data_IF_118637875688
#
_entry.id   IF_118637875688
#
_cell.length_a   1.000
_cell.length_b   1.000
_cell.length_c   1.000
_cell.angle_alpha   90.00
_cell.angle_beta   90.00
_cell.angle_gamma   90.00
#
_symmetry.space_group_name_H-M   'P 1'
#
loop_
_entity.id
_entity.type
_entity.pdbx_description
1 polymer ?
#
# COMPACT_ATOMS: atom_id res chain seq x y z
N UNK A 1 16.02 48.08 -38.12
CA UNK A 1 15.98 46.80 -37.37
C UNK A 1 14.39 45.96 -37.89
N UNK A 2 14.13 45.21 -38.45
CA UNK A 2 13.55 44.38 -38.58
C UNK A 2 12.50 44.00 -37.47
N UNK A 3 11.31 44.37 -36.76
CA UNK A 3 10.76 43.70 -35.84
C UNK A 3 10.23 42.33 -35.78
N UNK A 4 10.99 41.51 -35.92
CA UNK A 4 10.66 40.31 -36.19
C UNK A 4 10.65 39.25 -34.80
N UNK A 5 11.49 39.79 -33.52
CA UNK A 5 11.56 39.10 -32.60
C UNK A 5 11.15 40.18 -31.38
N UNK A 6 10.54 39.90 -30.38
CA UNK A 6 10.12 40.92 -29.25
C UNK A 6 10.33 40.14 -28.34
N UNK A 7 10.84 40.94 -26.92
CA UNK A 7 11.37 40.07 -25.60
C UNK A 7 10.55 40.67 -24.37
N UNK A 8 9.92 39.73 -23.74
CA UNK A 8 9.27 40.08 -22.38
C UNK A 8 9.91 39.31 -21.83
N UNK A 9 11.00 40.61 -20.28
CA UNK A 9 10.86 39.95 -19.18
C UNK A 9 10.04 39.33 -18.48
N UNK A 10 9.80 38.24 -17.93
CA UNK A 10 9.44 37.82 -17.26
C UNK A 10 9.72 37.83 -15.28
N UNK A 11 9.44 38.92 -14.64
CA UNK A 11 9.80 39.54 -13.63
C UNK A 11 9.53 38.01 -12.59
N UNK A 12 10.86 37.28 -12.41
CA UNK A 12 10.98 36.30 -11.22
C UNK A 12 12.58 35.93 -10.24
N UNK A 13 12.66 35.77 -9.45
CA UNK A 13 14.15 35.53 -9.24
C UNK A 13 14.76 34.29 -9.23
N UNK A 14 16.09 34.37 -10.24
CA UNK A 14 17.32 33.41 -10.54
C UNK A 14 16.95 32.58 -11.58
N UNK A 15 16.17 32.89 -12.75
CA UNK A 15 16.01 32.42 -14.04
C UNK A 15 15.26 33.16 -14.99
N UNK A 16 15.81 33.89 -15.40
CA UNK A 16 15.26 34.73 -16.74
C UNK A 16 14.42 34.11 -17.66
N UNK A 17 13.56 33.74 -17.58
CA UNK A 17 12.53 33.28 -19.29
C UNK A 17 12.52 34.52 -19.71
N UNK A 18 12.97 34.24 -21.04
CA UNK A 18 12.89 35.11 -22.14
C UNK A 18 11.77 34.77 -22.86
N UNK A 19 10.58 35.25 -23.29
CA UNK A 19 9.62 35.27 -24.14
C UNK A 19 10.09 35.47 -25.59
N UNK A 20 10.22 34.60 -26.48
CA UNK A 20 11.10 35.28 -27.85
C UNK A 20 9.55 35.01 -28.74
N UNK A 21 9.05 36.22 -29.14
CA UNK A 21 7.62 36.29 -30.28
C UNK A 21 8.51 36.46 -31.68
N UNK A 22 8.71 35.35 -32.17
CA UNK A 22 8.93 36.15 -33.38
C UNK A 22 7.69 36.04 -34.52
N UNK A 23 7.55 37.44 -35.55
CA UNK A 23 7.08 37.41 -36.39
C UNK A 23 7.41 36.59 -37.53
N UNK A 24 7.12 36.32 -39.10
CA UNK A 24 7.47 35.37 -40.04
C UNK A 24 8.79 35.79 -40.24
N UNK A 25 9.42 35.12 -40.61
CA UNK A 25 10.69 35.26 -41.10
C UNK A 25 11.56 35.46 -42.21
N UNK A 26 12.01 36.50 -42.53
CA UNK A 26 12.65 36.92 -43.72
C UNK A 26 13.73 36.58 -43.89
N UNK A 27 14.78 36.31 -42.56
CA UNK A 27 15.94 36.23 -42.71
C UNK A 27 16.68 35.85 -41.31
N UNK A 28 17.64 34.84 -40.92
CA UNK A 28 18.27 34.08 -39.79
C UNK A 28 19.36 35.68 -39.32
N UNK A 29 19.77 36.70 -39.78
CA UNK A 29 20.65 37.31 -39.51
C UNK A 29 19.76 38.26 -38.41
N UNK A 30 18.87 38.53 -38.73
CA UNK A 30 18.25 39.84 -37.70
C UNK A 30 17.50 39.14 -36.84
N UNK A 31 17.94 37.41 -36.59
CA UNK A 31 17.20 37.01 -35.13
C UNK A 31 18.28 36.79 -34.51
N UNK A 32 19.99 36.93 -34.45
CA UNK A 32 20.89 36.97 -33.94
C UNK A 32 20.61 38.77 -33.20
N UNK A 33 20.59 39.12 -34.31
CA UNK A 33 20.88 41.06 -33.76
C UNK A 33 19.85 41.46 -32.80
N UNK A 34 18.76 40.76 -32.70
CA UNK A 34 17.44 41.29 -31.89
C UNK A 34 18.00 40.38 -30.59
N UNK A 35 18.38 39.32 -30.31
CA UNK A 35 18.76 38.55 -28.96
C UNK A 35 19.59 39.24 -28.80
N UNK A 36 20.51 39.23 -29.06
CA UNK A 36 22.18 40.60 -28.48
C UNK A 36 21.74 41.71 -28.14
N UNK A 37 20.47 42.64 -28.59
CA UNK A 37 19.92 43.83 -28.41
C UNK A 37 19.02 43.81 -27.25
N UNK A 38 18.63 43.21 -26.93
CA UNK A 38 17.29 42.90 -25.66
C UNK A 38 17.52 42.02 -24.62
N UNK A 39 18.78 41.34 -24.73
CA UNK A 39 19.21 39.93 -23.33
C UNK A 39 19.88 40.85 -22.12
N UNK A 40 20.21 39.97 -21.39
CA UNK A 40 20.44 39.79 -19.96
C UNK A 40 21.93 41.18 -19.87
N UNK A 41 22.37 41.50 -18.53
CA UNK A 41 23.65 42.15 -18.82
C UNK A 41 24.91 41.68 -19.31
N UNK A 42 24.76 40.43 -19.14
CA UNK A 42 25.74 39.32 -19.99
C UNK A 42 25.51 39.17 -21.59
N UNK A 43 24.30 39.40 -21.88
CA UNK A 43 24.03 39.25 -23.26
C UNK A 43 24.76 41.09 -24.04
N UNK A 44 24.09 42.15 -23.16
CA UNK A 44 24.64 43.26 -23.69
C UNK A 44 26.34 43.37 -23.79
N UNK A 45 26.91 42.48 -23.00
CA UNK A 45 28.60 42.95 -23.21
C UNK A 45 29.09 42.17 -24.74
N UNK A 46 28.53 40.65 -24.77
CA UNK A 46 28.09 40.41 -26.10
C UNK A 46 27.85 41.09 -27.10
N UNK A 47 27.29 42.16 -27.20
CA UNK A 47 26.55 42.89 -28.02
C UNK A 47 27.56 43.27 -28.98
N UNK A 48 27.85 44.52 -28.50
CA UNK A 48 29.22 45.13 -29.37
C UNK A 48 30.34 44.60 -30.29
N UNK A 49 30.58 43.02 -29.47
CA UNK A 49 31.62 42.18 -30.63
C UNK A 49 30.74 41.22 -31.17
N UNK A 50 30.31 40.84 -31.06
CA UNK A 50 29.40 39.02 -31.20
C UNK A 50 28.19 40.20 -32.44
N UNK A 51 27.54 41.46 -32.19
CA UNK A 51 26.49 41.32 -33.93
C UNK A 51 27.77 41.73 -35.09
N UNK A 52 29.26 41.66 -34.74
CA UNK A 52 29.81 41.84 -36.39
C UNK A 52 30.14 40.68 -36.71
N UNK A 53 30.34 39.13 -35.62
CA UNK A 53 30.38 37.72 -36.18
C UNK A 53 28.73 37.23 -36.81
N UNK A 54 28.50 37.33 -37.58
CA UNK A 54 27.31 37.04 -38.26
C UNK A 54 27.00 35.52 -38.30
N UNK A 55 26.88 34.51 -37.32
CA UNK A 55 27.17 33.49 -37.86
C UNK A 55 25.43 32.86 -37.81
N UNK A 56 25.22 32.41 -39.28
CA UNK A 56 23.98 31.95 -39.43
C UNK A 56 23.75 30.94 -38.65
N UNK A 57 22.45 30.74 -37.98
CA UNK A 57 22.25 30.14 -36.59
C UNK A 57 20.78 29.19 -37.38
N UNK A 58 20.66 28.21 -37.59
CA UNK A 58 19.64 27.32 -38.17
C UNK A 58 19.07 26.30 -36.92
N UNK A 59 17.76 26.49 -36.50
CA UNK A 59 17.21 25.27 -35.69
C UNK A 59 17.65 23.88 -36.21
N UNK A 60 18.60 23.24 -35.71
CA UNK A 60 18.67 21.83 -36.06
C UNK A 60 17.55 20.86 -35.66
N UNK A 61 17.69 21.27 -33.99
CA UNK A 61 16.71 19.74 -33.55
C UNK A 61 16.30 20.46 -32.61
N UNK A 62 15.02 19.66 -32.36
CA UNK A 62 13.98 19.97 -31.03
C UNK A 62 14.29 18.83 -29.87
N UNK A 63 14.49 18.85 -28.70
CA UNK A 63 14.19 17.13 -27.61
C UNK A 63 13.75 17.80 -26.78
N UNK A 64 13.04 17.21 -25.80
CA UNK A 64 12.53 16.92 -24.29
C UNK A 64 14.13 16.96 -23.44
N UNK A 65 14.39 17.79 -22.42
CA UNK A 65 14.97 17.45 -21.74
C UNK A 65 14.23 17.47 -20.31
N UNK A 66 14.93 16.35 -19.13
CA UNK A 66 14.39 15.98 -18.35
C UNK A 66 12.74 15.55 -18.17
N UNK A 67 12.18 15.03 -19.06
CA UNK A 67 10.81 14.39 -19.43
C UNK A 67 10.69 13.61 -18.21
N UNK A 68 10.60 13.71 -16.72
CA UNK A 68 9.95 13.30 -15.41
C UNK A 68 8.76 13.70 -15.14
N UNK A 69 7.84 12.23 -14.78
CA UNK A 69 6.80 12.22 -14.41
C UNK A 69 6.93 12.93 -12.43
N UNK A 70 5.74 13.30 -12.82
CA UNK A 70 5.20 13.58 -11.41
C UNK A 70 3.58 13.10 -11.16
N UNK A 71 3.44 12.56 -10.23
CA UNK A 71 2.12 11.18 -9.95
C UNK A 71 1.30 11.88 -9.45
N UNK A 72 0.20 12.57 -10.27
CA UNK A 72 -1.19 12.61 -10.15
C UNK A 72 -1.67 12.96 -11.10
N UNK A 73 -2.26 11.31 -11.42
CA UNK A 73 -3.25 10.75 -12.57
C UNK A 73 -4.53 10.96 -11.96
N UNK A 74 -5.07 12.12 -11.98
CA UNK A 74 -7.07 11.67 -12.03
C UNK A 74 -7.45 10.95 -12.92
N UNK A 75 -8.32 9.99 -11.98
CA UNK A 75 -9.40 9.53 -12.64
C UNK A 75 -10.84 9.39 -12.48
N UNK A 76 -11.74 9.90 -13.65
CA UNK A 76 -13.20 9.72 -13.48
C UNK A 76 -13.98 8.10 -14.17
N UNK A 77 -14.21 7.54 -13.79
CA UNK A 77 -15.65 6.86 -13.80
C UNK A 77 -14.03 5.54 -15.24
N UNK A 78 -13.17 5.69 -14.25
CA UNK A 78 -11.76 5.05 -14.84
C UNK A 78 -11.29 5.15 -16.37
N UNK A 79 -11.70 6.09 -16.38
CA UNK A 79 -10.69 7.14 -17.27
C UNK A 79 -9.76 8.03 -16.76
N UNK A 80 -8.32 8.19 -17.21
CA UNK A 80 -7.11 8.95 -17.03
C UNK A 80 -7.97 10.23 -17.60
N UNK A 81 -7.79 11.41 -16.37
CA UNK A 81 -8.57 12.95 -16.43
C UNK A 81 -7.74 13.52 -16.50
N UNK A 82 -6.42 13.72 -16.31
CA UNK A 82 -5.09 14.76 -16.11
C UNK A 82 -4.20 14.10 -15.74
N UNK A 83 -2.81 14.51 -15.99
CA UNK A 83 -2.03 14.01 -15.33
C UNK A 83 -0.35 14.98 -15.33
N UNK A 84 0.22 14.57 -14.22
CA UNK A 84 1.75 16.49 -14.29
C UNK A 84 2.52 15.42 -14.53
N UNK A 85 3.63 16.32 -15.91
CA UNK A 85 4.41 15.91 -16.47
C UNK A 85 5.55 17.03 -15.88
N UNK A 86 6.62 17.14 -15.50
CA UNK A 86 7.95 18.17 -15.46
C UNK A 86 9.02 17.58 -16.55
N UNK A 87 9.17 18.39 -17.86
CA UNK A 87 9.85 18.67 -18.69
C UNK A 87 10.17 20.06 -19.36
N UNK A 88 11.29 20.44 -19.72
CA UNK A 88 12.15 21.32 -20.70
C UNK A 88 11.88 21.03 -22.50
N UNK A 89 11.69 21.41 -23.01
CA UNK A 89 11.87 21.15 -24.31
C UNK A 89 12.97 22.42 -24.79
N UNK A 90 14.12 21.85 -25.35
CA UNK A 90 15.14 22.65 -25.74
C UNK A 90 15.55 22.22 -27.31
N UNK A 91 15.55 23.86 -28.03
CA UNK A 91 15.95 23.96 -28.92
C UNK A 91 17.74 24.15 -29.41
N UNK A 92 18.18 23.25 -30.78
CA UNK A 92 19.36 23.49 -30.56
C UNK A 92 19.70 23.75 -31.88
N UNK A 93 20.73 24.66 -32.44
CA UNK A 93 21.14 25.67 -32.99
C UNK A 93 22.59 24.86 -33.85
N UNK A 94 22.44 25.06 -35.34
CA UNK A 94 23.69 24.91 -35.93
C UNK A 94 25.35 25.25 -35.57
N UNK A 95 25.14 26.13 -34.55
CA UNK A 95 26.48 26.14 -33.72
C UNK A 95 26.55 25.21 -32.44
N UNK A 96 25.41 24.81 -32.28
CA UNK A 96 25.35 23.38 -31.07
C UNK A 96 24.95 24.28 -29.89
N UNK A 97 24.82 25.54 -30.10
CA UNK A 97 24.41 26.24 -28.82
C UNK A 97 22.46 25.53 -28.42
N UNK A 98 22.30 25.97 -27.39
CA UNK A 98 21.24 25.35 -27.25
C UNK A 98 20.13 26.97 -26.06
N UNK A 99 19.17 26.26 -26.36
CA UNK A 99 17.68 27.33 -26.05
C UNK A 99 16.55 26.72 -25.38
N UNK A 100 16.11 26.83 -24.15
CA UNK A 100 14.91 26.81 -23.53
C UNK A 100 13.97 27.52 -23.69
N UNK A 101 12.87 26.12 -24.86
CA UNK A 101 11.68 26.93 -25.65
C UNK A 101 10.86 26.40 -25.08
N UNK A 102 10.68 25.97 -23.69
CA UNK A 102 9.26 25.33 -23.22
C UNK A 102 7.89 25.87 -23.61
N UNK A 103 7.76 27.22 -22.89
CA UNK A 103 7.13 27.95 -23.39
C UNK A 103 6.51 28.40 -24.85
N UNK A 104 7.22 27.83 -25.72
CA UNK A 104 7.34 28.24 -26.97
C UNK A 104 6.38 27.66 -28.01
N UNK A 105 7.30 26.19 -27.61
CA UNK A 105 6.44 25.05 -28.47
C UNK A 105 5.51 24.51 -28.03
N UNK A 106 4.32 24.31 -29.65
CA UNK A 106 2.90 24.15 -29.34
C UNK A 106 3.23 22.29 -28.81
N UNK A 107 2.49 22.02 -27.67
CA UNK A 107 2.96 20.68 -26.89
C UNK A 107 1.08 20.37 -27.02
N UNK A 108 1.06 19.17 -27.56
CA UNK A 108 -0.46 17.87 -27.36
C UNK A 108 0.11 16.76 -27.07
N UNK A 109 -0.23 16.04 -26.41
CA UNK A 109 0.00 14.60 -25.58
C UNK A 109 -1.28 13.60 -25.73
N UNK A 110 -0.73 12.23 -25.63
CA UNK A 110 -1.87 11.32 -25.51
C UNK A 110 -1.60 10.99 -24.19
N UNK A 111 -2.22 10.46 -23.25
CA UNK A 111 -1.68 9.29 -22.13
C UNK A 111 -2.77 7.67 -22.36
N UNK A 112 -1.90 6.78 -22.71
CA UNK A 112 -2.30 5.82 -23.11
C UNK A 112 -2.29 4.50 -22.02
N UNK A 113 -3.28 4.32 -21.24
CA UNK A 113 -3.56 3.59 -20.55
C UNK A 113 -3.91 2.17 -21.24
N UNK A 114 -2.80 0.87 -20.71
CA UNK A 114 -3.77 -0.05 -21.50
C UNK A 114 -4.93 -0.67 -20.73
N UNK A 115 -5.93 -1.37 -21.41
CA UNK A 115 -7.19 -1.45 -21.03
C UNK A 115 -6.96 -2.62 -20.20
N UNK A 116 -6.77 -2.79 -18.79
CA UNK A 116 -6.80 -3.77 -18.16
C UNK A 116 -8.16 -3.53 -17.68
N UNK A 117 -8.98 -5.04 -16.87
CA UNK A 117 -10.07 -5.37 -16.11
C UNK A 117 -10.02 -4.56 -14.94
N UNK A 118 -11.07 -4.50 -14.15
CA UNK A 118 -11.65 -3.64 -13.24
C UNK A 118 -10.61 -3.49 -11.99
N UNK A 119 -8.82 -4.09 -12.11
CA UNK A 119 -8.33 -3.63 -10.94
C UNK A 119 -7.20 -2.34 -11.71
N UNK A 120 -7.60 -1.74 -13.03
CA UNK A 120 -6.45 -0.81 -13.72
C UNK A 120 -6.50 0.37 -12.84
N UNK A 121 -6.13 0.33 -11.70
CA UNK A 121 -5.48 1.32 -10.86
C UNK A 121 -4.46 1.14 -10.32
N UNK A 122 -3.66 0.30 -11.13
CA UNK A 122 -2.30 0.02 -11.09
C UNK A 122 -1.32 -0.43 -12.00
N UNK A 123 -2.29 0.44 -13.41
CA UNK A 123 -1.13 0.28 -15.05
C UNK A 123 -0.44 1.23 -14.93
N UNK A 124 0.70 0.36 -15.24
CA UNK A 124 1.36 2.00 -16.07
C UNK A 124 0.87 1.95 -17.15
N UNK A 125 0.58 3.51 -17.26
CA UNK A 125 0.65 4.10 -18.60
C UNK A 125 1.79 4.83 -19.43
N UNK A 126 1.96 4.79 -20.60
CA UNK A 126 2.78 5.38 -21.48
C UNK A 126 1.81 6.90 -22.13
N UNK A 127 3.00 7.97 -21.48
CA UNK A 127 2.39 9.52 -21.81
C UNK A 127 3.29 9.59 -23.41
N UNK A 128 2.33 9.92 -24.25
CA UNK A 128 3.71 10.28 -25.35
C UNK A 128 3.31 11.89 -25.75
N UNK A 129 4.56 12.99 -25.68
CA UNK A 129 4.27 14.38 -25.75
C UNK A 129 4.69 14.59 -27.25
N UNK A 130 4.75 15.81 -27.39
CA UNK A 130 4.68 15.58 -29.16
C UNK A 130 4.70 17.29 -29.48
N UNK A 131 6.41 17.95 -29.20
CA UNK A 131 6.69 18.81 -29.08
C UNK A 131 6.76 19.74 -30.87
N UNK A 132 6.12 21.08 -30.81
CA UNK A 132 6.33 21.25 -32.32
C UNK A 132 6.45 23.09 -32.11
N UNK A 133 8.42 22.96 -32.83
CA UNK A 133 8.52 24.72 -32.72
C UNK A 133 8.80 25.08 -34.19
N UNK A 134 8.49 25.80 -34.55
CA UNK A 134 9.03 26.27 -35.91
C UNK A 134 8.78 25.07 -37.27
N UNK A 135 9.81 24.58 -37.79
CA UNK A 135 9.29 23.20 -38.82
C UNK A 135 10.08 21.93 -37.64
N UNK A 136 10.13 21.85 -36.78
CA UNK A 136 10.50 20.96 -36.21
C UNK A 136 10.06 20.54 -35.04
N UNK A 137 9.89 18.96 -34.77
CA UNK A 137 9.22 18.52 -34.17
C UNK A 137 9.89 17.01 -33.48
N UNK A 138 9.55 17.18 -31.95
CA UNK A 138 9.98 16.17 -31.27
C UNK A 138 9.18 15.46 -30.70
N UNK A 139 9.39 13.91 -30.38
CA UNK A 139 7.95 13.22 -29.62
C UNK A 139 9.15 12.59 -28.37
N UNK A 140 8.73 12.60 -27.24
CA UNK A 140 8.97 12.08 -25.89
C UNK A 140 8.21 11.21 -25.38
N UNK A 141 8.38 9.76 -25.41
CA UNK A 141 7.30 8.88 -24.12
C UNK A 141 7.92 8.56 -23.15
N UNK A 142 7.35 8.95 -21.94
CA UNK A 142 7.61 8.15 -20.40
C UNK A 142 6.90 7.65 -19.79
N UNK A 143 7.04 6.75 -19.33
CA UNK A 143 6.56 5.46 -18.43
C UNK A 143 5.88 6.44 -17.41
N UNK A 144 4.25 6.17 -17.40
CA UNK A 144 3.77 6.66 -16.07
C UNK A 144 4.16 5.66 -15.58
N UNK A 145 4.99 5.52 -14.35
CA UNK A 145 4.61 4.85 -12.56
C UNK A 145 3.80 5.83 -12.49
N UNK A 146 2.16 5.17 -12.18
CA UNK A 146 1.66 5.36 -11.21
C UNK A 146 2.40 6.04 -9.79
N UNK A 147 2.93 6.84 -8.70
CA UNK A 147 3.50 6.51 -7.80
C UNK A 147 2.31 5.79 -6.84
N UNK A 148 3.13 4.22 -6.51
CA UNK A 148 2.34 3.63 -6.01
C UNK A 148 1.16 4.32 -5.64
N UNK A 149 0.16 4.20 -5.97
CA UNK A 149 -1.51 4.28 -5.71
C UNK A 149 -1.57 5.37 -4.17
N UNK A 150 -1.29 5.90 -3.61
CA UNK A 150 -1.01 6.10 -1.99
C UNK A 150 -2.55 5.73 -1.33
N UNK A 151 -3.12 4.11 -1.20
CA UNK A 151 -3.86 3.92 -0.34
C UNK A 151 -3.95 4.62 0.80
N UNK A 152 -3.23 4.97 1.21
CA UNK A 152 -2.89 6.12 2.60
C UNK A 152 -3.64 6.97 2.48
N UNK A 153 -3.99 8.37 1.53
CA UNK A 153 -5.23 9.02 0.68
C UNK A 153 -6.65 8.97 0.46
N UNK A 154 -6.68 7.43 0.18
CA UNK A 154 -7.59 6.78 -0.47
C UNK A 154 -8.33 6.45 1.05
N UNK A 155 -9.79 6.63 1.14
CA UNK A 155 -10.49 5.75 2.41
C UNK A 155 -10.84 4.29 1.93
N UNK A 156 -11.40 4.16 3.31
CA UNK A 156 -12.08 2.68 2.92
C UNK A 156 -12.62 2.19 1.77
N UNK A 157 -12.43 1.50 0.93
CA UNK A 157 -12.85 1.36 -0.12
C UNK A 157 -13.03 -0.08 -0.83
N UNK A 158 -14.42 -0.81 -1.34
CA UNK A 158 -14.86 -1.79 -1.38
C UNK A 158 -14.81 -2.10 -3.02
N UNK A 159 -14.40 -2.87 -3.76
CA UNK A 159 -14.21 -3.13 -5.45
C UNK A 159 -15.34 -4.26 -5.18
N UNK A 160 -15.94 -4.40 -5.82
CA UNK A 160 -17.33 -5.23 -5.73
C UNK A 160 -17.80 -6.08 -6.92
N UNK A 161 -17.01 -7.09 -6.68
CA UNK A 161 -16.94 -8.42 -7.53
C UNK A 161 -17.87 -8.76 -8.30
N UNK A 162 -18.84 -9.15 -7.15
CA UNK A 162 -20.38 -9.76 -7.83
C UNK A 162 -21.15 -8.97 -7.00
N UNK A 163 -22.45 -8.60 -7.21
CA UNK A 163 -23.47 -7.68 -6.85
C UNK A 163 -24.54 -8.33 -5.94
N UNK A 164 -24.69 -7.54 -5.07
CA UNK A 164 -25.51 -7.92 -3.92
C UNK A 164 -25.86 -6.92 -2.58
N UNK A 165 -25.59 -6.96 -1.59
CA UNK A 165 -25.72 -6.32 -0.49
C UNK A 165 -24.36 -6.03 0.13
N UNK A 166 -24.03 -4.82 0.57
CA UNK A 166 -23.20 -4.57 1.62
C UNK A 166 -24.08 -4.21 3.18
N UNK A 167 -24.04 -4.24 4.22
CA UNK A 167 -24.40 -4.21 5.62
C UNK A 167 -23.86 -3.72 6.16
N UNK A 168 -24.30 -2.56 7.16
CA UNK A 168 -23.58 -1.93 8.28
C UNK A 168 -24.47 -2.57 9.33
N UNK A 169 -24.23 -3.32 10.35
CA UNK A 169 -24.80 -3.41 11.08
C UNK A 169 -24.26 -3.53 12.74
N UNK A 170 -25.10 -3.12 13.78
CA UNK A 170 -25.06 -3.59 15.13
C UNK A 170 -24.89 -4.81 15.68
N UNK A 171 -24.04 -5.73 16.51
CA UNK A 171 -24.28 -6.40 17.37
C UNK A 171 -25.02 -6.61 18.33
N UNK A 172 -25.03 -5.14 19.06
CA UNK A 172 -26.09 -4.85 20.05
C UNK A 172 -26.40 -3.24 19.79
N UNK A 173 -27.71 -3.24 19.97
CA UNK A 173 -28.29 -2.17 19.16
C UNK A 173 -28.05 -0.89 19.55
N UNK A 174 -27.76 -0.99 21.30
CA UNK A 174 -27.33 0.40 21.35
C UNK A 174 -26.12 0.69 21.70
N UNK A 175 -25.22 -0.19 20.37
CA UNK A 175 -24.12 0.30 20.04
C UNK A 175 -24.09 1.14 18.99
N UNK A 176 -24.84 1.31 18.20
CA UNK A 176 -25.10 1.58 17.08
C UNK A 176 -24.10 3.34 16.40
N UNK A 177 -23.69 2.64 14.98
CA UNK A 177 -22.14 3.90 14.57
C UNK A 177 -22.66 4.00 13.61
N UNK A 178 -22.72 5.58 13.27
CA UNK A 178 -22.63 6.11 11.93
C UNK A 178 -21.70 6.25 11.16
N UNK A 179 -21.49 6.10 9.89
CA UNK A 179 -20.84 5.68 8.31
C UNK A 179 -21.41 6.90 7.91
N UNK A 180 -20.58 7.14 6.59
CA UNK A 180 -20.43 7.84 5.76
C UNK A 180 -20.36 6.60 4.32
N UNK A 181 -20.91 6.96 3.07
CA UNK A 181 -20.66 5.95 2.20
C UNK A 181 -20.76 6.91 0.56
N UNK A 182 -20.22 6.42 -0.30
CA UNK A 182 -19.74 6.94 -1.60
C UNK A 182 -19.73 6.19 -2.52
N UNK A 183 -20.82 6.30 -3.62
CA UNK A 183 -20.52 5.49 -4.46
C UNK A 183 -19.92 6.41 -6.33
N UNK A 184 -20.27 7.38 -6.03
CA UNK A 184 -19.81 8.02 -6.80
C UNK A 184 -18.12 9.03 -6.65
N UNK A 185 -17.27 7.77 -6.43
CA UNK A 185 -16.08 8.36 -5.98
C UNK A 185 -15.41 9.43 -5.06
N UNK A 186 -16.86 9.50 -4.19
CA UNK A 186 -16.49 10.57 -3.35
C UNK A 186 -17.02 11.99 -2.97
N UNK A 187 -17.57 12.24 -4.52
CA UNK A 187 -18.43 13.47 -4.82
C UNK A 187 -19.52 13.70 -4.04
N UNK A 188 -20.29 12.36 -3.90
CA UNK A 188 -21.35 12.18 -2.62
C UNK A 188 -21.01 11.48 -1.73
N UNK A 189 -22.06 11.76 -0.24
CA UNK A 189 -22.01 11.16 1.12
C UNK A 189 -23.14 10.69 1.57
N UNK A 190 -23.52 9.56 1.84
CA UNK A 190 -24.98 9.19 2.37
C UNK A 190 -24.32 8.64 3.51
N UNK A 191 -25.09 9.40 5.06
CA UNK A 191 -24.85 8.51 6.00
C UNK A 191 -25.66 7.42 6.30
N UNK A 192 -25.56 6.53 6.99
CA UNK A 192 -25.76 5.44 7.62
C UNK A 192 -25.60 4.81 8.77
N UNK A 193 -26.64 4.22 9.53
CA UNK A 193 -26.38 4.03 10.73
C UNK A 193 -26.58 2.79 10.76
N UNK A 194 -25.74 2.17 11.77
CA UNK A 194 -25.82 0.69 12.09
C UNK A 194 -26.88 -0.11 12.88
N UNK A 195 -27.62 -0.74 12.59
CA UNK A 195 -28.92 -1.36 13.13
C UNK A 195 -28.92 -2.63 13.50
N UNK A 196 -29.34 -3.52 14.12
CA UNK A 196 -29.48 -5.04 14.54
C UNK A 196 -29.51 -6.04 13.08
N UNK A 197 -30.47 -5.13 12.45
CA UNK A 197 -30.93 -5.92 11.47
C UNK A 197 -29.89 -5.76 10.49
N UNK A 198 -29.03 -5.15 10.40
CA UNK A 198 -28.33 -4.26 9.48
C UNK A 198 -28.95 -3.08 8.27
N UNK A 199 -27.99 -2.04 8.14
CA UNK A 199 -28.66 -1.48 7.20
C UNK A 199 -27.77 -1.83 6.04
N UNK A 200 -28.76 -2.14 4.54
CA UNK A 200 -28.44 -2.50 3.61
C UNK A 200 -27.84 -1.39 2.47
N UNK A 201 -27.35 -1.33 1.85
CA UNK A 201 -26.61 -0.89 0.32
C UNK A 201 -26.46 -1.82 -0.70
N UNK A 202 -27.34 -1.70 -1.22
CA UNK A 202 -27.51 -2.41 -2.68
C UNK A 202 -26.18 -2.24 -3.55
N UNK A 203 -25.63 -2.93 -4.05
CA UNK A 203 -24.80 -2.71 -5.26
C UNK A 203 -24.77 -3.72 -6.39
N UNK A 204 -23.44 -3.36 -7.10
CA UNK A 204 -23.90 -4.08 -8.71
C UNK A 204 -22.60 -4.37 -9.19
N UNK A 205 -21.75 -5.49 -10.27
CA UNK A 205 -20.41 -5.97 -10.14
C UNK A 205 -19.97 -4.88 -10.27
N UNK A 206 -18.98 -4.51 -10.48
CA UNK A 206 -17.95 -3.14 -11.00
C UNK A 206 -18.17 -1.83 -10.00
N UNK A 207 -19.43 -2.08 -9.04
CA UNK A 207 -19.38 -0.80 -8.62
C UNK A 207 -18.00 -0.54 -7.63
N UNK A 208 -17.64 0.07 -7.51
CA UNK A 208 -16.90 1.42 -6.03
C UNK A 208 -17.58 1.88 -4.97
N UNK A 209 -17.35 1.18 -3.50
CA UNK A 209 -17.66 2.26 -2.77
C UNK A 209 -17.14 2.60 -1.91
N UNK A 210 -17.17 3.86 -1.21
CA UNK A 210 -16.25 4.36 -0.45
C UNK A 210 -16.80 4.70 0.78
N UNK A 211 -16.15 4.30 2.20
CA UNK A 211 -16.80 4.36 3.37
C UNK A 211 -15.50 5.55 4.51
N UNK A 212 -16.82 6.60 4.71
CA UNK A 212 -15.53 7.53 6.33
C UNK A 212 -16.86 7.43 7.26
N UNK A 213 -15.96 7.70 8.32
CA UNK A 213 -16.37 7.88 9.47
C UNK A 213 -15.86 8.68 10.55
N UNK A 214 -16.23 9.10 12.06
CA UNK A 214 -15.32 9.96 12.51
C UNK A 214 -15.87 9.28 14.35
N UNK A 215 -16.10 8.14 14.35
CA UNK A 215 -16.10 7.53 15.44
C UNK A 215 -14.69 7.12 15.84
N UNK A 216 -14.02 6.79 17.49
CA UNK A 216 -13.32 6.57 18.10
C UNK A 216 -13.02 4.81 18.08
N UNK A 217 -14.02 4.05 18.06
CA UNK A 217 -14.35 2.92 17.83
C UNK A 217 -15.36 2.07 17.20
N UNK A 218 -15.03 1.10 16.73
CA UNK A 218 -16.23 0.09 16.05
C UNK A 218 -16.56 -0.85 16.22
N UNK A 219 -16.43 -1.55 18.01
CA UNK A 219 -16.34 -2.65 18.57
C UNK A 219 -18.29 -3.04 18.69
N UNK A 220 -18.32 -4.05 18.19
CA UNK A 220 -19.70 -4.51 17.68
C UNK A 220 -20.26 -4.12 16.82
N UNK A 221 -19.73 -3.21 16.10
CA UNK A 221 -20.29 -2.83 14.52
C UNK A 221 -19.55 -3.63 13.53
N UNK A 222 -20.13 -4.26 12.26
CA UNK A 222 -19.00 -4.92 11.62
C UNK A 222 -20.24 -4.57 10.34
N UNK A 223 -19.46 -4.68 8.75
CA UNK A 223 -19.46 -4.96 7.63
C UNK A 223 -19.82 -6.45 7.29
N UNK A 224 -21.05 -6.88 6.55
CA UNK A 224 -21.46 -7.78 6.27
C UNK A 224 -21.96 -7.87 4.50
N UNK A 225 -22.92 -8.59 4.74
CA UNK A 225 -24.09 -8.71 3.48
C UNK A 225 -23.80 -10.12 2.33
N UNK A 226 -24.76 -9.89 1.14
CA UNK A 226 -24.34 -10.80 0.04
C UNK A 226 -23.69 -10.89 -1.00
N UNK A 227 -22.89 -9.54 -1.38
CA UNK A 227 -22.09 -8.77 -2.34
C UNK A 227 -20.88 -9.79 -1.78
N UNK A 228 -20.19 -9.99 -3.03
CA UNK A 228 -18.38 -10.19 -3.37
C UNK A 228 -17.62 -9.39 -3.57
N UNK A 229 -16.43 -9.18 -2.36
CA UNK A 229 -15.40 -7.90 -3.01
C UNK A 229 -14.34 -7.81 -2.28
N UNK A 230 -13.24 -6.94 -2.68
CA UNK A 230 -12.13 -7.06 -2.13
C UNK A 230 -12.09 -5.58 -1.09
N UNK A 231 -11.35 -5.39 -0.83
CA UNK A 231 -10.89 -4.22 0.00
C UNK A 231 -9.66 -3.22 0.46
N UNK A 232 -9.66 -2.52 0.03
CA UNK A 232 -8.12 -1.16 -0.29
C UNK A 232 -8.64 -0.03 -0.16
N UNK A 233 -7.47 0.58 0.33
CA UNK A 233 -7.24 1.97 0.79
C UNK A 233 -7.37 2.41 2.57
N UNK A 234 -7.26 3.47 3.01
CA UNK A 234 -6.87 3.30 4.34
C UNK A 234 -8.18 3.44 5.44
N UNK A 235 -8.25 2.36 6.59
CA UNK A 235 -8.98 1.92 7.35
C UNK A 235 -9.47 3.24 8.24
N UNK A 236 -8.24 4.18 8.66
CA UNK A 236 -8.01 5.30 9.41
C UNK A 236 -9.14 6.08 8.99
N UNK A 237 -9.91 6.43 7.51
CA UNK A 237 -11.13 6.97 7.43
C UNK A 237 -12.42 6.75 8.38
N UNK A 238 -12.55 5.62 8.65
CA UNK A 238 -13.37 5.30 9.25
C UNK A 238 -13.39 6.00 10.78
N UNK A 239 -11.94 6.37 11.68
CA UNK A 239 -11.92 7.31 12.59
C UNK A 239 -11.54 8.58 12.57
N UNK A 240 -11.38 8.90 11.65
CA UNK A 240 -10.94 10.29 10.80
C UNK A 240 -11.23 10.55 9.85
N UNK A 241 -12.29 11.35 9.13
CA UNK A 241 -12.63 11.19 7.87
C UNK A 241 -11.47 12.00 7.17
N UNK A 242 -11.11 13.13 7.40
CA UNK A 242 -10.54 14.50 7.13
C UNK A 242 -8.84 14.20 7.27
N UNK A 243 -8.35 13.91 8.49
CA UNK A 243 -6.96 13.16 8.90
C UNK A 243 -6.27 12.18 8.85
N UNK A 244 -7.12 11.24 8.18
CA UNK A 244 -6.84 9.75 7.97
C UNK A 244 -5.73 9.23 7.40
N UNK A 245 -5.12 10.52 6.18
CA UNK A 245 -4.38 10.12 5.20
C UNK A 245 -2.75 9.81 6.12
N UNK A 246 -2.62 10.62 7.18
CA UNK A 246 -1.65 10.97 8.11
C UNK A 246 -1.66 10.08 9.76
N UNK A 247 -2.71 9.61 10.04
CA UNK A 247 -3.20 8.88 11.42
C UNK A 247 -2.38 7.68 11.11
N UNK A 248 -1.16 7.46 12.10
CA UNK A 248 -1.06 6.45 12.69
C UNK A 248 -1.00 5.78 14.22
N UNK A 249 -2.10 6.15 15.13
CA UNK A 249 -2.03 5.83 16.11
C UNK A 249 -3.20 5.49 16.28
N UNK A 250 -3.52 4.44 16.72
CA UNK A 250 -5.23 3.86 17.46
C UNK A 250 -4.87 4.54 19.23
N UNK A 251 -5.07 5.29 19.63
CA UNK A 251 -5.42 5.33 21.11
C UNK A 251 -6.79 4.70 21.47
N UNK A 252 -7.66 4.40 21.05
CA UNK A 252 -9.30 3.77 22.06
C UNK A 252 -8.64 2.27 21.33
N UNK A 253 -9.28 1.66 22.68
CA UNK A 253 -9.43 0.18 22.82
C UNK A 253 -10.51 -0.44 21.81
N UNK A 254 -10.30 -1.74 21.42
CA UNK A 254 -11.46 -2.13 20.58
C UNK A 254 -11.35 -2.02 19.19
N UNK A 255 -10.39 -0.49 18.95
CA UNK A 255 -10.98 0.81 17.77
C UNK A 255 -11.69 0.12 16.74
N UNK A 256 -11.22 -1.29 15.31
CA UNK A 256 -11.90 -2.40 14.75
C UNK A 256 -12.15 -3.49 14.92
N UNK A 257 -12.30 -3.70 16.42
CA UNK A 257 -12.14 -5.32 16.78
C UNK A 257 -13.93 -5.30 15.84
N UNK A 258 -13.27 -6.60 15.39
CA UNK A 258 -14.66 -7.67 14.54
C UNK A 258 -15.33 -6.71 13.48
N UNK A 259 -14.43 -5.73 12.85
CA UNK A 259 -15.22 -4.85 11.52
C UNK A 259 -15.84 -5.64 10.42
N UNK A 260 -14.85 -6.39 10.12
CA UNK A 260 -15.31 -7.66 9.11
C UNK A 260 -15.29 -9.27 9.60
N UNK A 261 -15.61 -9.07 10.96
CA UNK A 261 -15.90 -10.06 11.05
C UNK A 261 -17.26 -11.27 10.70
N UNK A 262 -16.94 -12.17 10.30
CA UNK A 262 -17.67 -13.38 9.59
C UNK A 262 -18.32 -12.50 8.04
N UNK A 263 -17.66 -11.93 7.52
CA UNK A 263 -17.85 -11.18 5.72
C UNK A 263 -17.24 -12.24 5.28
N UNK A 264 -18.12 -12.84 4.73
CA UNK A 264 -17.71 -14.43 4.08
C UNK A 264 -18.06 -14.11 2.31
N UNK A 265 -18.12 -12.58 2.17
CA UNK A 265 -17.89 -12.06 0.49
C UNK A 265 -16.84 -11.54 0.55
N UNK A 266 -15.72 -11.31 1.54
CA UNK A 266 -14.49 -10.66 1.24
C UNK A 266 -13.30 -11.65 1.00
N UNK A 267 -12.80 -11.07 -0.41
CA UNK A 267 -11.83 -12.29 -1.09
C UNK A 267 -10.57 -11.76 -0.52
N UNK A 268 -10.27 -10.66 -0.56
CA UNK A 268 -8.75 -10.18 -0.50
C UNK A 268 -8.83 -8.82 0.54
N UNK A 269 -7.74 -8.46 0.90
CA UNK A 269 -7.23 -7.14 1.61
C UNK A 269 -6.03 -6.86 1.61
N UNK A 270 -5.28 -7.63 0.61
CA UNK A 270 -3.63 -7.00 -0.11
C UNK A 270 -3.49 -5.65 0.11
N UNK A 271 -4.79 -4.95 -0.65
CA UNK A 271 -4.61 -3.28 -0.38
C UNK A 271 -5.20 -2.45 0.70
N UNK A 272 -5.76 -3.14 1.81
CA UNK A 272 -6.13 -2.45 2.76
C UNK A 272 -4.92 -1.88 3.94
N UNK A 273 -5.21 -0.63 3.81
CA UNK A 273 -4.16 -0.24 4.67
C UNK A 273 -4.20 -0.18 6.18
N UNK A 274 -3.92 -0.26 6.97
CA UNK A 274 -3.58 -0.42 8.61
C UNK A 274 -2.63 0.13 9.09
N UNK A 275 -2.19 1.56 9.00
CA UNK A 275 -0.81 1.97 9.15
C UNK A 275 -0.30 2.65 10.88
N UNK A 276 -1.38 2.15 11.45
CA UNK A 276 -0.94 2.71 12.53
C UNK A 276 -0.10 1.53 13.34
N UNK A 277 1.29 2.40 13.63
CA UNK A 277 2.40 1.93 14.31
C UNK A 277 1.94 1.69 15.85
N UNK A 278 1.23 2.67 16.51
CA UNK A 278 0.66 3.33 17.88
C UNK A 278 -0.16 2.32 18.25
N UNK A 279 -0.35 1.09 19.36
CA UNK A 279 -1.87 0.73 18.89
C UNK A 279 -2.15 0.77 20.24
N UNK A 280 -3.58 0.60 20.50
CA UNK A 280 -4.30 0.27 21.71
C UNK A 280 -4.71 -1.21 21.61
N UNK A 281 -5.21 -1.70 23.03
CA UNK A 281 -5.53 -2.83 23.37
C UNK A 281 -6.61 -3.54 22.42
N UNK A 282 -6.70 -4.19 21.84
CA UNK A 282 -7.80 -5.29 21.10
C UNK A 282 -7.93 -4.41 19.78
N UNK A 283 -6.97 -3.46 19.01
CA UNK A 283 -7.44 -2.89 18.61
C UNK A 283 -7.89 -3.47 17.27
N UNK A 284 -6.93 -4.46 16.85
CA UNK A 284 -7.50 -5.25 15.39
C UNK A 284 -8.01 -6.26 16.00
N UNK A 285 -8.46 -6.77 16.91
CA UNK A 285 -8.89 -8.54 17.48
C UNK A 285 -10.15 -8.47 17.10
N UNK A 286 -10.18 -9.89 16.19
CA UNK A 286 -11.50 -10.17 15.34
C UNK A 286 -11.42 -9.80 14.13
N UNK A 287 -10.77 -8.79 14.15
CA UNK A 287 -11.29 -8.10 12.71
C UNK A 287 -11.19 -8.85 11.07
N UNK A 288 -10.83 -9.86 10.68
CA UNK A 288 -11.56 -10.97 9.87
C UNK A 288 -11.87 -12.28 10.23
N UNK A 289 -11.77 -12.40 11.30
CA UNK A 289 -12.40 -13.45 12.32
C UNK A 289 -13.52 -14.50 11.09
N UNK A 290 -13.51 -15.64 11.32
CA UNK A 290 -14.66 -16.18 9.90
C UNK A 290 -15.09 -15.48 8.52
N UNK A 291 -13.84 -14.95 7.83
CA UNK A 291 -14.18 -14.57 6.83
C UNK A 291 -13.48 -15.69 5.72
N UNK A 292 -14.15 -16.55 5.69
CA UNK A 292 -13.96 -17.85 4.56
C UNK A 292 -13.23 -17.82 3.50
N UNK A 293 -13.60 -16.87 2.88
CA UNK A 293 -13.44 -16.48 1.54
C UNK A 293 -12.20 -15.58 1.13
N UNK A 294 -11.63 -14.87 2.67
CA UNK A 294 -10.07 -14.14 2.25
C UNK A 294 -9.17 -15.02 2.04
N UNK A 295 -8.72 -14.60 0.74
CA UNK A 295 -7.17 -15.36 0.42
C UNK A 295 -6.22 -14.72 0.79
N UNK A 296 -6.02 -13.28 0.62
CA UNK A 296 -4.81 -12.53 0.82
C UNK A 296 -5.21 -11.64 1.73
N UNK A 297 -3.99 -11.86 2.70
CA UNK A 297 -4.42 -10.50 4.03
C UNK A 297 -3.47 -9.09 3.82
N UNK A 298 -3.91 -8.32 4.38
CA UNK A 298 -3.22 -6.81 4.55
C UNK A 298 -2.05 -6.97 5.06
N UNK A 299 -1.16 -5.83 4.47
CA UNK A 299 -0.18 -5.84 5.51
C UNK A 299 0.11 -5.30 6.89
N UNK A 300 1.02 -5.49 7.83
CA UNK A 300 0.64 -5.13 9.60
C UNK A 300 2.19 -4.60 9.84
N UNK A 301 2.56 -3.17 9.87
CA UNK A 301 3.40 -2.47 9.90
C UNK A 301 4.03 -2.68 11.48
N UNK A 302 2.90 -2.61 12.04
CA UNK A 302 3.71 -1.84 13.47
C UNK A 302 4.53 -3.14 14.29
N UNK A 303 5.84 -2.75 14.65
CA UNK A 303 6.94 -3.49 15.46
C UNK A 303 6.86 -3.68 17.20
N UNK A 304 5.91 -2.84 17.66
CA UNK A 304 5.92 -2.89 19.37
C UNK A 304 4.12 -2.95 18.75
N UNK A 305 3.47 -3.89 19.85
CA UNK A 305 2.26 -4.07 19.81
C UNK A 305 1.47 -4.16 21.39
N UNK A 306 0.52 -3.59 21.19
CA UNK A 306 -0.01 -3.65 22.35
C UNK A 306 -1.39 -5.34 22.92
N UNK A 307 -1.63 -5.09 24.15
CA UNK A 307 -2.59 -6.34 24.58
C UNK A 307 -3.52 -6.85 23.52
N UNK A 308 -3.50 -8.19 23.27
CA UNK A 308 -4.48 -8.95 22.30
C UNK A 308 -4.72 -8.06 20.90
N UNK A 309 -3.90 -7.44 20.70
CA UNK A 309 -4.15 -6.56 19.41
C UNK A 309 -4.14 -6.88 18.04
N UNK A 310 -4.00 -8.40 17.75
CA UNK A 310 -4.41 -9.09 16.91
C UNK A 310 -4.99 -10.14 16.87
N UNK A 311 -5.25 -10.60 18.42
CA UNK A 311 -6.10 -11.35 19.20
C UNK A 311 -7.23 -12.06 18.03
N UNK A 312 -6.89 -13.51 17.37
CA UNK A 312 -7.73 -13.87 16.38
C UNK A 312 -8.53 -13.06 15.44
N UNK A 313 -7.58 -12.38 15.14
CA UNK A 313 -7.10 -11.45 13.43
C UNK A 313 -7.64 -12.28 12.60
N UNK A 314 -7.52 -13.45 12.40
CA UNK A 314 -7.69 -14.07 10.66
C UNK A 314 -8.48 -15.55 11.19
N UNK A 315 -8.85 -15.75 12.89
CA UNK A 315 -9.26 -16.61 12.99
C UNK A 315 -10.52 -17.56 12.00
N UNK A 316 -9.89 -19.15 12.08
CA UNK A 316 -11.47 -19.46 10.68
C UNK A 316 -11.48 -18.80 9.45
N UNK A 317 -10.27 -17.93 8.97
CA UNK A 317 -9.96 -18.01 7.78
C UNK A 317 -9.83 -19.08 6.74
N UNK A 318 -10.71 -19.95 6.64
CA UNK A 318 -10.46 -21.12 5.87
C UNK A 318 -9.54 -20.97 4.46
N UNK A 319 -9.94 -20.16 3.63
CA UNK A 319 -9.24 -19.26 2.07
C UNK A 319 -7.98 -19.34 2.26
N UNK A 320 -7.41 -18.66 3.65
CA UNK A 320 -6.40 -18.23 3.63
C UNK A 320 -5.38 -19.30 3.19
N UNK A 321 -4.41 -18.31 2.30
CA UNK A 321 -2.71 -19.40 1.58
C UNK A 321 -1.90 -19.07 2.34
N UNK A 322 -1.62 -17.90 2.72
CA UNK A 322 -0.28 -17.15 2.79
C UNK A 322 -0.68 -15.79 4.37
N UNK A 323 0.42 -15.88 5.28
CA UNK A 323 0.18 -14.89 6.63
C UNK A 323 0.66 -13.95 6.09
N UNK A 324 0.77 -12.84 6.31
CA UNK A 324 1.55 -11.77 6.27
C UNK A 324 2.60 -11.47 7.32
N UNK A 325 3.52 -10.95 7.06
CA UNK A 325 4.54 -10.68 7.18
C UNK A 325 4.52 -9.76 8.64
N UNK A 326 5.03 -10.33 9.93
CA UNK A 326 4.96 -9.96 11.35
C UNK A 326 6.11 -9.54 11.56
N UNK A 327 6.70 -8.48 11.54
CA UNK A 327 7.83 -7.63 12.19
C UNK A 327 8.12 -7.35 13.53
N UNK A 328 7.25 -8.00 14.21
CA UNK A 328 6.82 -6.89 15.78
C UNK A 328 8.11 -7.38 16.46
N UNK A 329 9.08 -7.07 17.14
CA UNK A 329 10.05 -7.39 18.10
C UNK A 329 9.64 -7.18 19.34
N UNK A 330 8.76 -5.97 19.82
CA UNK A 330 8.11 -5.61 21.00
C UNK A 330 7.08 -6.14 20.87
N UNK A 331 6.83 -7.39 22.33
CA UNK A 331 5.24 -7.93 22.28
C UNK A 331 4.61 -7.62 23.71
N UNK A 332 3.22 -7.86 23.65
CA UNK A 332 2.64 -7.83 24.93
C UNK A 332 1.56 -8.90 24.59
N UNK A 333 1.23 -8.91 26.07
CA UNK A 333 -0.03 -10.21 26.74
C UNK A 333 -0.92 -10.33 25.01
N UNK A 334 -0.94 -12.09 25.43
CA UNK A 334 -2.09 -12.83 23.78
C UNK A 334 -2.07 -11.69 22.93
N UNK A 335 -0.95 -10.91 22.14
CA UNK A 335 -1.03 -9.85 21.17
C UNK A 335 -1.07 -10.36 19.44
N UNK A 336 -0.67 -12.02 19.58
CA UNK A 336 -1.15 -12.91 18.46
C UNK A 336 -1.99 -14.38 18.64
N UNK A 337 -2.49 -14.07 20.31
CA UNK A 337 -3.56 -15.12 20.44
C UNK A 337 -3.88 -15.73 19.04
N UNK A 338 -4.07 -17.00 19.08
CA UNK A 338 -5.16 -17.97 17.91
C UNK A 338 -5.43 -16.76 16.71
N UNK A 339 -4.27 -16.03 16.40
CA UNK A 339 -4.61 -15.21 15.00
C UNK A 339 -4.79 -15.79 14.09
N UNK A 340 -4.22 -17.28 13.48
CA UNK A 340 -4.26 -17.77 12.30
C UNK A 340 -5.03 -19.08 12.42
N UNK A 341 -5.94 -19.55 13.88
CA UNK A 341 -6.67 -20.46 14.21
C UNK A 341 -7.41 -21.28 13.35
N UNK A 342 -7.44 -22.14 13.03
CA UNK A 342 -8.06 -23.08 12.08
C UNK A 342 -8.31 -22.39 10.42
N UNK A 343 -6.78 -21.91 10.11
CA UNK A 343 -6.71 -21.65 8.28
C UNK A 343 -6.53 -22.58 8.17
N UNK A 344 -7.30 -23.79 7.41
CA UNK A 344 -7.06 -24.63 6.69
C UNK A 344 -6.39 -24.52 5.74
N UNK A 345 -6.40 -24.20 4.91
CA UNK A 345 -5.63 -23.61 3.67
C UNK A 345 -4.21 -23.09 3.83
N UNK A 346 -3.65 -22.83 4.65
CA UNK A 346 -2.61 -21.74 5.11
C UNK A 346 -1.47 -22.68 4.98
N UNK A 347 -0.79 -22.62 4.01
CA UNK A 347 0.76 -23.45 3.40
C UNK A 347 1.64 -22.42 3.50
N UNK A 348 1.33 -20.98 4.04
CA UNK A 348 2.54 -20.58 4.31
C UNK A 348 2.99 -19.24 5.20
N UNK A 349 3.54 -19.88 6.52
CA UNK A 349 3.66 -19.44 7.88
C UNK A 349 4.58 -18.01 7.24
N UNK A 350 4.91 -16.73 8.18
CA UNK A 350 6.35 -16.10 8.02
C UNK A 350 7.30 -16.68 8.38
N UNK A 351 8.33 -16.51 7.85
CA UNK A 351 9.31 -17.05 7.94
C UNK A 351 10.21 -17.07 9.47
N UNK A 352 10.24 -16.23 10.03
CA UNK A 352 10.59 -16.09 11.37
C UNK A 352 9.42 -15.53 12.14
N UNK A 353 9.28 -15.25 13.41
CA UNK A 353 8.64 -14.43 14.55
C UNK A 353 10.05 -13.56 14.97
N UNK A 354 10.04 -12.59 14.87
CA UNK A 354 11.44 -11.94 14.94
C UNK A 354 11.66 -11.79 16.67
N UNK A 355 10.69 -11.70 17.33
CA UNK A 355 10.86 -10.88 18.70
C UNK A 355 11.50 -12.42 19.62
N UNK A 356 12.70 -12.24 20.03
CA UNK A 356 13.17 -12.32 21.33
C UNK A 356 12.83 -12.31 23.10
N UNK A 357 12.21 -11.13 23.22
CA UNK A 357 11.59 -11.04 24.32
C UNK A 357 10.42 -11.46 23.98
N UNK A 358 9.29 -12.38 25.23
CA UNK A 358 8.08 -12.85 24.81
C UNK A 358 7.52 -12.17 26.12
N UNK A 359 6.02 -12.25 25.79
CA UNK A 359 4.53 -11.85 26.09
C UNK A 359 3.84 -13.21 27.16
N UNK A 360 3.00 -12.78 27.81
CA UNK A 360 2.46 -14.30 28.60
C UNK A 360 1.57 -14.67 27.53
N UNK A 361 1.34 -15.60 26.84
CA UNK A 361 0.39 -15.92 25.92
C UNK A 361 0.27 -15.47 24.41
N UNK A 362 1.59 -14.58 24.33
CA UNK A 362 1.72 -13.81 22.94
C UNK A 362 1.24 -14.73 21.63
N UNK A 363 1.68 -15.95 21.75
CA UNK A 363 1.53 -16.70 20.58
C UNK A 363 0.79 -18.10 20.47
N UNK A 364 0.00 -18.20 21.75
CA UNK A 364 -1.03 -19.19 22.40
C UNK A 364 -1.71 -19.46 20.85
N UNK A 365 -1.77 -20.94 20.83
CA UNK A 365 -2.58 -21.23 19.70
C UNK A 365 -2.46 -20.94 18.17
N UNK A 366 -1.49 -19.96 18.13
CA UNK A 366 -1.74 -19.36 16.62
C UNK A 366 -1.81 -19.67 15.40
N UNK A 367 -1.40 -20.99 15.23
CA UNK A 367 -1.52 -21.65 14.09
C UNK A 367 -2.61 -22.80 14.53
N UNK A 368 -3.22 -23.12 15.51
CA UNK A 368 -3.95 -24.15 16.19
C UNK A 368 -4.63 -24.64 14.88
N UNK A 369 -4.92 -25.91 14.42
CA UNK A 369 -5.73 -26.50 13.26
C UNK A 369 -5.50 -26.09 12.01
N UNK A 370 -3.88 -25.42 11.95
CA UNK A 370 -3.32 -24.91 10.26
C UNK A 370 -3.27 -26.33 9.54
N UNK A 371 -4.19 -27.28 9.37
CA UNK A 371 -3.66 -28.31 8.56
C UNK A 371 -2.84 -28.61 7.45
N UNK A 372 -2.54 -27.48 6.63
CA UNK A 372 -2.03 -27.29 5.14
C UNK A 372 -0.63 -27.06 5.70
N UNK A 373 -0.54 -26.14 6.94
CA UNK A 373 1.09 -25.90 6.78
C UNK A 373 1.95 -27.39 7.19
N UNK A 374 3.04 -27.01 6.44
CA UNK A 374 4.29 -27.99 6.58
C UNK A 374 5.47 -27.68 7.38
N UNK A 375 5.72 -25.99 7.33
CA UNK A 375 6.60 -25.25 7.82
C UNK A 375 6.53 -24.45 9.02
N UNK A 376 6.99 -24.37 10.42
CA UNK A 376 7.13 -23.39 10.93
C UNK A 376 7.16 -22.59 11.08
N UNK A 377 7.15 -20.93 11.57
CA UNK A 377 7.65 -20.21 11.58
C UNK A 377 9.12 -20.37 12.37
N UNK A 378 10.27 -19.66 12.73
CA UNK A 378 11.51 -19.80 13.24
C UNK A 378 11.27 -19.36 14.20
N UNK A 379 11.78 -19.55 14.94
CA UNK A 379 11.09 -19.64 16.66
C UNK A 379 12.60 -18.94 17.61
N UNK A 380 13.16 -17.57 17.40
CA UNK A 380 14.83 -17.13 17.56
C UNK A 380 14.86 -17.54 19.40
N UNK A 381 13.54 -16.81 20.10
CA UNK A 381 13.68 -16.82 21.54
C UNK A 381 14.38 -17.69 22.29
N UNK A 382 14.87 -17.66 23.16
CA UNK A 382 15.81 -18.48 23.92
C UNK A 382 15.23 -18.56 25.44
N UNK A 383 14.53 -17.52 25.83
CA UNK A 383 13.82 -17.80 26.89
C UNK A 383 12.15 -17.44 27.19
N UNK A 384 11.79 -18.43 27.39
CA UNK A 384 9.70 -18.39 27.32
C UNK A 384 9.28 -17.74 28.55
N UNK A 385 7.92 -17.54 28.10
CA UNK A 385 7.26 -17.06 29.37
C UNK A 385 5.98 -17.84 29.15
N UNK A 386 4.90 -17.86 30.35
CA UNK A 386 3.69 -18.33 30.68
C UNK A 386 3.13 -18.59 29.55
N UNK A 387 2.76 -20.07 28.75
CA UNK A 387 1.54 -20.07 27.76
C UNK A 387 2.25 -19.06 26.34
N UNK A 388 3.23 -19.15 25.99
CA UNK A 388 3.81 -18.17 24.85
C UNK A 388 4.06 -19.08 23.80
N UNK A 389 3.75 -20.38 23.70
CA UNK A 389 4.06 -20.91 22.29
C UNK A 389 2.69 -22.35 23.10
N UNK A 390 1.89 -22.39 24.13
CA UNK A 390 0.65 -23.10 24.36
C UNK A 390 0.16 -23.18 22.82
N UNK A 391 -0.29 -24.58 23.05
CA UNK A 391 -1.05 -25.02 21.53
C UNK A 391 -0.73 -24.51 20.31
N UNK A 392 0.23 -23.57 19.86
CA UNK A 392 0.87 -23.36 19.02
C UNK A 392 0.61 -23.73 17.37
N UNK A 393 0.87 -24.78 17.52
CA UNK A 393 0.36 -26.15 16.11
C UNK A 393 -0.39 -27.43 16.60
N UNK A 394 -1.30 -27.04 17.45
CA UNK A 394 -2.42 -28.34 17.52
C UNK A 394 -3.07 -28.69 16.88
N UNK A 395 -3.20 -29.91 16.14
CA UNK A 395 -3.86 -30.38 15.27
C UNK A 395 -3.38 -29.63 14.10
N UNK A 396 -1.94 -29.63 13.67
CA UNK A 396 -1.51 -29.09 12.02
C UNK A 396 -0.35 -30.20 11.36
N UNK A 397 -1.67 -31.33 11.42
CA UNK A 397 -1.66 -32.46 10.64
C UNK A 397 -0.58 -32.67 10.07
N UNK A 398 -0.31 -31.81 8.87
CA UNK A 398 0.92 -31.80 7.57
C UNK A 398 2.27 -31.12 8.36
N UNK A 399 2.21 -30.52 9.23
CA UNK A 399 3.34 -30.05 10.17
C UNK A 399 4.61 -31.30 10.28
N UNK A 400 5.62 -30.60 9.38
CA UNK A 400 6.96 -31.53 9.49
C UNK A 400 8.17 -30.88 9.80
N UNK A 401 8.45 -30.06 10.04
CA UNK A 401 9.48 -29.05 10.41
C UNK A 401 9.30 -27.86 10.98
N UNK A 402 10.08 -27.65 11.84
CA UNK A 402 10.21 -26.67 13.56
C UNK A 402 11.57 -26.30 13.59
N UNK A 403 11.78 -24.87 13.91
CA UNK A 403 13.38 -24.62 14.01
C UNK A 403 12.40 -23.70 15.37
N UNK A 404 12.96 -24.52 16.87
CA UNK A 404 12.70 -23.21 17.91
C UNK A 404 14.05 -23.42 18.44
N UNK A 405 14.72 -22.26 18.91
CA UNK A 405 15.68 -22.09 19.81
C UNK A 405 15.64 -21.63 21.36
N UNK A 406 14.82 -21.56 21.82
CA UNK A 406 14.46 -21.71 23.07
C UNK A 406 15.39 -23.08 24.29
N UNK A 407 16.08 -22.24 25.27
CA UNK A 407 17.33 -22.73 26.16
C UNK A 407 16.64 -23.19 27.32
N UNK A 408 15.59 -23.20 27.51
CA UNK A 408 14.62 -23.74 29.27
C UNK A 408 13.19 -23.48 28.33
N UNK A 409 12.76 -24.59 28.77
CA UNK A 409 11.51 -25.96 28.88
C UNK A 409 10.71 -26.21 29.99
N UNK A 410 11.64 -25.72 30.71
CA UNK A 410 11.16 -26.97 32.30
C UNK A 410 9.83 -26.18 32.71
N UNK A 411 8.86 -24.95 32.54
CA UNK A 411 7.78 -24.90 33.02
C UNK A 411 6.37 -25.73 31.66
N UNK A 412 6.07 -26.67 32.01
CA UNK A 412 5.05 -27.25 30.71
C UNK A 412 4.40 -26.39 30.38
N UNK A 413 3.68 -25.04 31.28
CA UNK A 413 2.60 -24.14 30.37
C UNK A 413 3.20 -23.46 29.42
N UNK A 414 4.27 -23.34 28.94
CA UNK A 414 5.34 -22.48 27.92
C UNK A 414 5.11 -23.32 26.57
N UNK A 415 4.95 -24.56 26.53
CA UNK A 415 4.55 -25.27 25.50
C UNK A 415 3.38 -26.39 25.60
N UNK A 416 2.60 -25.89 26.44
CA UNK A 416 1.43 -26.81 26.75
C UNK A 416 0.66 -27.31 25.36
N UNK A 417 0.32 -28.80 25.15
CA UNK A 417 0.02 -29.07 23.81
C UNK A 417 -0.01 -28.62 22.58
N UNK A 418 1.53 -27.97 22.29
CA UNK A 418 2.17 -27.51 21.40
C UNK A 418 1.91 -27.67 20.05
N UNK A 419 2.25 -29.44 20.16
CA UNK A 419 2.69 -30.01 18.94
C UNK A 419 1.72 -31.22 18.76
N UNK A 420 0.80 -30.98 19.43
CA UNK A 420 -0.39 -32.48 19.24
C UNK A 420 -0.97 -32.19 18.20
N UNK A 421 -1.09 -33.71 17.64
CA UNK A 421 -1.34 -33.52 16.37
C UNK A 421 -0.96 -33.46 15.34
N UNK A 422 0.59 -32.73 15.26
CA UNK A 422 1.45 -32.63 13.90
C UNK A 422 1.71 -34.22 13.13
N UNK A 423 2.06 -33.57 12.08
CA UNK A 423 2.71 -34.75 11.28
C UNK A 423 3.54 -36.04 12.56
N UNK A 424 3.26 -37.16 11.78
CA UNK A 424 4.37 -38.23 12.63
C UNK A 424 5.60 -38.31 12.39
N UNK A 425 6.07 -37.90 11.92
CA UNK A 425 7.61 -37.68 10.89
C UNK A 425 8.30 -36.73 10.67
N UNK A 426 9.13 -35.98 11.09
CA UNK A 426 9.52 -34.51 10.61
C UNK A 426 11.32 -34.25 10.93
N UNK A 427 11.70 -33.03 11.12
CA UNK A 427 12.66 -32.47 11.49
C UNK A 427 12.67 -31.05 12.73
N UNK A 428 13.09 -31.64 13.51
CA UNK A 428 12.87 -30.77 14.58
C UNK A 428 14.67 -29.98 15.00
N UNK A 429 14.88 -28.93 14.77
CA UNK A 429 15.74 -27.95 15.12
C UNK A 429 15.83 -27.23 16.64
N UNK A 430 17.09 -27.54 17.52
CA UNK A 430 17.28 -26.87 18.59
C UNK A 430 18.15 -26.65 18.61
N UNK A 431 18.12 -25.05 19.76
CA UNK A 431 19.49 -25.00 20.08
C UNK A 431 20.23 -25.70 20.37
N UNK A 432 22.17 -25.35 20.10
CA UNK A 432 22.98 -26.56 20.61
C UNK A 432 23.24 -26.09 21.81
N UNK A 433 23.22 -25.54 22.60
CA UNK A 433 23.21 -25.43 24.29
C UNK A 433 21.86 -26.16 24.69
N UNK A 434 20.80 -26.37 24.56
CA UNK A 434 19.63 -27.16 24.62
C UNK A 434 20.04 -28.67 24.78
N UNK A 435 20.48 -29.10 26.01
CA UNK A 435 21.09 -30.74 26.37
C UNK A 435 19.52 -31.36 26.29
N UNK A 436 18.96 -30.90 26.76
CA UNK A 436 17.61 -32.17 27.17
C UNK A 436 16.21 -31.70 27.22
N UNK A 437 15.38 -31.80 25.63
CA UNK A 437 14.37 -31.11 25.43
C UNK A 437 13.23 -32.34 25.83
N UNK A 438 12.16 -32.41 26.26
CA UNK A 438 11.22 -33.78 26.53
C UNK A 438 10.51 -34.18 25.07
N UNK A 439 10.41 -35.27 25.44
CA UNK A 439 9.44 -35.59 23.84
C UNK A 439 7.81 -35.37 24.13
N UNK A 440 7.05 -35.60 23.31
CA UNK A 440 5.96 -35.80 23.52
C UNK A 440 4.69 -34.19 23.41
N UNK A 441 3.41 -34.25 23.24
CA UNK A 441 3.14 -33.13 22.85
C UNK A 441 3.06 -32.00 23.81
N UNK A 442 3.73 -31.63 24.42
CA UNK A 442 4.66 -30.27 25.24
C UNK A 442 6.30 -30.13 24.86
N UNK A 443 6.61 -31.13 23.85
CA UNK A 443 7.55 -31.02 23.87
C UNK A 443 8.48 -31.39 22.77
N UNK A 444 9.43 -31.97 22.12
CA UNK A 444 9.43 -32.51 20.50
C UNK A 444 8.45 -33.66 20.26
N UNK A 445 8.08 -33.71 19.36
CA UNK A 445 6.75 -34.62 18.79
C UNK A 445 7.76 -35.87 18.53
N UNK A 446 6.98 -37.04 19.12
CA UNK A 446 7.65 -38.61 18.88
C UNK A 446 7.56 -38.66 17.52
N UNK A 447 8.66 -39.76 17.59
CA UNK A 447 9.42 -39.99 16.19
C UNK A 447 9.78 -38.89 15.19
N UNK A 448 10.41 -37.39 15.66
CA UNK A 448 10.79 -36.67 14.87
C UNK A 448 12.02 -36.67 15.29
N UNK A 449 13.36 -36.42 13.53
CA UNK A 449 14.46 -36.21 13.91
C UNK A 449 14.60 -34.91 14.38
N UNK A 450 15.98 -34.86 15.39
CA UNK A 450 16.18 -33.95 15.91
C UNK A 450 17.56 -33.65 15.72
N UNK A 451 18.00 -32.44 15.40
CA UNK A 451 18.97 -31.57 14.66
C UNK A 451 19.49 -30.35 15.53
N UNK A 452 20.47 -30.11 15.55
CA UNK A 452 20.81 -29.29 16.33
C UNK A 452 21.21 -28.07 15.33
N UNK A 453 20.79 -26.60 15.72
CA UNK A 453 21.47 -25.51 14.65
C UNK A 453 22.57 -25.21 14.78
N UNK A 454 23.32 -24.48 14.22
CA UNK A 454 25.02 -24.91 13.48
C UNK A 454 25.22 -23.64 14.24
#
# INVERSE_FOLDING_TARGET
>A
MSKWLTYSPVSGHGNTQITLSASTLTGLEDRIAALIATGSQEWQMLSATTVITQKHLTLTEIYFKNLTWVTDVSYIGGTATSANCSFSIIAKYSDNSTEDITNKATISGSLVVPATTATARQSVGTLTLKATYDDKTCTGSVTAYQEAFSFSKEPLTFNIISGGTIVWKSLVGNMAKTISYSKDDGITWTNINATTAGTPISVSTGDIVKFKGDNTKYSRNLFGGSAVFSVEGNIMSLIDSEGFATATTLDSELAFNNIFGSCTGLTSAENLMLPATTLASGCYSFMFANCTSLTTPPKLPATTLATSCYDNMFADCTSLIQAPVLPATTLAGSCYNEMFQNCTSLTTAPSILPATTLAGGCYYAMFGGCTSLTVAPELPATTLTQECYGYMFYGCTSLNYIKCLATDVSAKSYTIGWVEGVSSTGTFVKASSMTSWPTGVDGIPEGWTVVNDS
#
